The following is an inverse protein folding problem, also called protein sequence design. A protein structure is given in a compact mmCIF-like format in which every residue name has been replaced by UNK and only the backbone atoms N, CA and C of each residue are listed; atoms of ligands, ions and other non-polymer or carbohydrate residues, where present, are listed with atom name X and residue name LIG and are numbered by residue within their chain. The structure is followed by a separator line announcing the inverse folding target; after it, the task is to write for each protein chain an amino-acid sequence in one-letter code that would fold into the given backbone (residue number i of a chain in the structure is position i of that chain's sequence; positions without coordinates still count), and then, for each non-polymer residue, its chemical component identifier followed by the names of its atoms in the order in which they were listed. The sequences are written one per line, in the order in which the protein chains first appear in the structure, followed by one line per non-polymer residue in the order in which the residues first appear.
data_IF_103588070369
#
_entry.id   IF_103588070369
#
_cell.length_a   1.000
_cell.length_b   1.000
_cell.length_c   1.000
_cell.angle_alpha   90.00
_cell.angle_beta   90.00
_cell.angle_gamma   90.00
#
_symmetry.space_group_name_H-M   'P 1'
#
loop_
_entity.id
_entity.type
_entity.pdbx_description
1 polymer ?
#
# COMPACT_ATOMS: atom_id res chain seq x y z
N UNK A 1 38.59 -25.80 -15.05
CA UNK A 1 37.76 -25.34 -14.04
C UNK A 1 36.71 -24.39 -14.73
N UNK A 2 35.95 -24.69 -14.71
CA UNK A 2 34.89 -23.05 -14.69
C UNK A 2 34.88 -22.78 -13.25
N UNK A 3 34.96 -21.79 -13.26
CA UNK A 3 34.17 -21.23 -11.75
C UNK A 3 32.84 -21.22 -11.35
N UNK A 4 32.14 -21.83 -10.29
CA UNK A 4 31.59 -21.92 -10.02
C UNK A 4 29.99 -21.05 -10.14
N UNK A 5 28.80 -21.32 -10.97
CA UNK A 5 27.68 -20.08 -11.50
C UNK A 5 28.04 -19.82 -9.88
N UNK A 6 27.61 -18.77 -9.62
CA UNK A 6 27.40 -17.77 -8.71
C UNK A 6 25.89 -17.81 -8.43
N UNK A 7 25.83 -18.80 -7.29
CA UNK A 7 23.96 -18.87 -6.69
C UNK A 7 23.31 -17.23 -7.61
N UNK A 8 22.84 -17.22 -8.63
CA UNK A 8 21.44 -15.89 -8.92
C UNK A 8 20.29 -16.38 -7.73
N UNK A 9 20.98 -15.95 -6.68
CA UNK A 9 19.76 -15.47 -5.69
C UNK A 9 18.60 -14.54 -6.91
N UNK A 10 17.19 -15.61 -6.07
CA UNK A 10 15.63 -14.89 -7.51
C UNK A 10 15.73 -13.83 -7.08
N UNK A 11 16.06 -12.38 -7.99
CA UNK A 11 15.69 -11.33 -7.46
C UNK A 11 14.02 -11.45 -7.14
N UNK A 12 14.33 -10.12 -6.13
CA UNK A 12 12.87 -9.93 -5.16
C UNK A 12 12.00 -9.61 -6.56
N UNK A 13 10.70 -10.24 -6.24
CA UNK A 13 9.31 -9.69 -7.30
C UNK A 13 9.38 -8.28 -7.53
N UNK A 14 9.55 -8.29 -8.87
CA UNK A 14 9.62 -7.02 -9.41
C UNK A 14 8.16 -6.62 -9.39
N UNK A 15 7.78 -5.65 -8.34
CA UNK A 15 6.24 -5.06 -8.41
C UNK A 15 6.27 -4.46 -9.28
N UNK A 16 4.91 -4.77 -10.31
CA UNK A 16 4.32 -4.01 -11.28
C UNK A 16 3.88 -2.57 -11.19
N UNK A 17 4.70 -1.22 -11.96
CA UNK A 17 3.80 0.15 -11.36
C UNK A 17 2.19 -0.29 -11.20
N UNK A 18 1.76 -0.87 -12.25
CA UNK A 18 0.04 -1.09 -12.10
C UNK A 18 -0.08 -1.97 -10.80
N UNK A 19 0.72 -2.78 -10.32
CA UNK A 19 -0.06 -3.42 -8.96
C UNK A 19 0.53 -2.44 -7.50
N UNK A 20 1.43 -1.68 -7.47
CA UNK A 20 1.52 -0.12 -6.68
C UNK A 20 0.67 0.65 -6.68
N UNK A 21 0.08 0.89 -8.00
CA UNK A 21 -0.93 2.32 -8.15
C UNK A 21 -2.38 1.70 -8.02
N UNK A 22 -2.30 0.33 -8.20
CA UNK A 22 -3.81 -0.53 -7.34
C UNK A 22 -3.98 -0.71 -5.98
N UNK A 23 -3.00 -0.76 -4.98
CA UNK A 23 -2.17 -1.15 -3.90
C UNK A 23 -2.76 0.56 -3.11
N UNK A 24 -2.28 1.35 -3.80
CA UNK A 24 -2.42 2.93 -3.61
C UNK A 24 -4.13 3.39 -3.96
N UNK A 25 -5.17 2.68 -4.73
CA UNK A 25 -6.02 3.57 -5.07
C UNK A 25 -6.84 2.68 -4.12
N UNK A 26 -6.86 1.03 -3.79
CA UNK A 26 -7.46 0.38 -2.91
C UNK A 26 -7.63 1.21 -1.29
N UNK A 27 -6.12 1.58 -0.86
CA UNK A 27 -5.96 2.40 0.30
C UNK A 27 -6.74 3.49 0.13
N UNK A 28 -6.49 4.43 -0.40
CA UNK A 28 -6.98 5.87 -0.57
C UNK A 28 -8.55 5.72 -0.48
N UNK A 29 -9.13 4.48 -1.11
CA UNK A 29 -10.69 4.74 -0.76
C UNK A 29 -11.58 3.95 0.40
N UNK A 30 -10.10 3.25 1.46
CA UNK A 30 -11.01 2.75 2.39
C UNK A 30 -10.47 3.81 3.16
N UNK A 31 -9.62 4.95 2.91
CA UNK A 31 -9.46 5.92 4.09
C UNK A 31 -10.30 6.95 3.69
N UNK A 32 -10.71 7.28 2.71
CA UNK A 32 -11.78 8.08 2.30
C UNK A 32 -13.40 7.73 2.77
N UNK A 33 -13.69 6.81 2.85
CA UNK A 33 -14.66 5.66 3.55
C UNK A 33 -14.61 5.99 5.52
N UNK A 34 -13.48 6.30 5.66
CA UNK A 34 -13.24 6.01 7.19
C UNK A 34 -12.94 4.27 7.40
N UNK A 35 -12.86 3.46 6.78
CA UNK A 35 -12.33 2.44 7.02
C UNK A 35 -11.18 2.27 8.08
N UNK A 36 -11.37 1.40 8.82
CA UNK A 36 -9.88 1.27 9.88
C UNK A 36 -8.29 1.07 9.02
N UNK A 37 -7.63 1.06 9.09
CA UNK A 37 -6.15 0.70 8.57
C UNK A 37 -5.95 -0.83 8.47
N UNK A 38 -6.35 -1.18 9.63
CA UNK A 38 -6.13 -2.92 9.64
C UNK A 38 -7.53 -3.59 9.43
N UNK A 39 -7.62 -4.85 8.98
CA UNK A 39 -6.19 -5.38 8.08
C UNK A 39 -5.97 -5.05 6.90
N UNK A 40 -4.46 -4.53 6.10
CA UNK A 40 -4.50 -4.11 4.76
C UNK A 40 -4.62 -5.69 4.11
N UNK A 41 -4.65 -5.65 2.70
CA UNK A 41 -4.79 -7.14 2.20
C UNK A 41 -4.01 -7.57 1.56
N UNK A 42 -2.33 -6.97 1.43
CA UNK A 42 -1.32 -7.18 0.72
C UNK A 42 -0.34 -8.16 1.34
N UNK A 43 -0.04 -9.32 1.27
CA UNK A 43 1.39 -9.87 2.51
C UNK A 43 2.58 -9.65 1.93
N UNK A 44 2.89 -8.51 0.93
CA UNK A 44 3.83 -7.94 -0.01
C UNK A 44 4.24 -6.67 0.75
N UNK A 45 5.01 -6.36 1.55
CA UNK A 45 5.76 -5.30 1.98
C UNK A 45 5.40 -3.95 1.27
N UNK A 46 5.70 -3.85 -0.14
CA UNK A 46 5.91 -2.85 -0.45
C UNK A 46 4.57 -2.68 -1.62
N UNK A 47 3.70 -3.93 -1.50
CA UNK A 47 2.34 -3.51 -1.78
C UNK A 47 1.41 -3.10 -0.68
N UNK A 48 1.93 -3.20 0.57
CA UNK A 48 1.48 -2.65 1.58
C UNK A 48 1.72 -1.56 1.82
N UNK A 49 2.86 -1.08 1.85
CA UNK A 49 3.26 0.24 1.55
C UNK A 49 2.60 1.36 1.00
N UNK A 50 2.24 1.09 -0.46
CA UNK A 50 1.56 1.85 -1.18
C UNK A 50 0.01 2.18 -1.30
N UNK A 51 -0.69 0.51 -0.47
CA UNK A 51 -2.10 0.73 0.33
C UNK A 51 -2.16 2.03 1.42
N UNK A 52 -0.84 1.62 2.21
CA UNK A 52 -1.12 2.65 3.44
C UNK A 52 -0.68 3.70 3.35
N UNK A 53 -0.11 4.39 2.29
CA UNK A 53 0.07 5.62 1.61
C UNK A 53 -1.15 6.32 1.18
N UNK A 54 -1.71 5.36 0.22
CA UNK A 54 -3.46 5.71 -0.19
C UNK A 54 -4.25 5.84 0.38
N UNK A 55 -4.53 5.02 1.97
CA UNK A 55 -5.40 5.10 2.80
C UNK A 55 -4.64 6.59 4.02
N UNK A 56 -3.99 6.55 3.90
CA UNK A 56 -3.21 7.78 4.90
C UNK A 56 -3.87 9.01 4.04
N UNK A 57 -3.75 9.08 2.75
CA UNK A 57 -4.10 9.94 1.98
C UNK A 57 -5.49 10.44 2.02
N UNK A 58 -6.41 9.25 1.62
CA UNK A 58 -8.06 8.67 1.78
C UNK A 58 -8.29 9.54 3.17
N UNK A 59 -7.95 8.89 4.45
CA UNK A 59 -8.36 9.40 5.56
C UNK A 59 -8.16 10.75 5.87
N UNK A 60 -7.08 11.86 5.37
CA UNK A 60 -6.72 13.15 5.73
C UNK A 60 -8.53 13.62 4.69
N UNK A 61 -8.29 13.27 3.89
CA UNK A 61 -9.45 13.69 3.11
C UNK A 61 -11.09 13.34 3.55
N UNK A 62 -11.04 12.29 4.31
CA UNK A 62 -12.54 12.23 4.88
C UNK A 62 -12.29 12.83 6.50
N UNK A 63 -11.27 13.13 6.97
CA UNK A 63 -11.34 13.95 8.27
C UNK A 63 -11.44 15.26 7.68
N UNK A 64 -10.94 15.99 6.66
CA UNK A 64 -11.20 17.02 6.17
C UNK A 64 -12.91 17.39 5.92
N UNK A 65 -13.65 16.60 5.27
CA UNK A 65 -15.00 16.96 5.02
C UNK A 65 -15.65 16.20 6.28
N UNK A 66 -15.38 15.85 7.34
CA UNK A 66 -15.96 15.44 8.52
C UNK A 66 -16.23 16.89 9.41
N UNK A 67 -17.74 17.26 9.84
CA UNK A 67 -17.91 18.41 10.34
C UNK A 67 -17.55 18.19 12.06
N UNK A 68 -16.81 19.52 12.46
CA UNK A 68 -16.42 19.41 14.12
C UNK A 68 -16.89 18.64 14.92
N UNK A 69 -16.61 17.86 15.54
CA UNK A 69 -17.74 16.82 16.62
C UNK A 69 -17.70 17.95 17.67
N UNK A 70 -18.79 18.79 18.03
CA UNK A 70 -19.25 19.56 19.06
C UNK A 70 -18.93 18.66 20.66
N UNK A 71 -17.98 19.10 21.02
CA UNK A 71 -17.59 18.28 22.45
C UNK A 71 -18.99 19.02 23.47
#
# INVERSE_FOLDING_TARGET
MAPPDHDQEPAPPLWSLEDLNKAYQQGYMAGLTGQPIDPQPYAADVLAAAWEAGWDDGHDQYELQRPPRIA
#
